data_IF_562391223298
#
_entry.id   IF_562391223298
#
_cell.length_a   1.000
_cell.length_b   1.000
_cell.length_c   1.000
_cell.angle_alpha   90.00
_cell.angle_beta   90.00
_cell.angle_gamma   90.00
#
_symmetry.space_group_name_H-M   'P 1'
#
loop_
_entity.id
_entity.type
_entity.pdbx_description
1 polymer ?
#
# COMPACT_ATOMS: atom_id res chain seq x y z
N UNK A 1 -5.84 -8.40 1.09
CA UNK A 1 -5.38 -9.75 1.93
C UNK A 1 -3.98 -9.78 2.08
N UNK A 2 -3.28 -9.56 3.43
CA UNK A 2 -1.70 -10.07 3.70
C UNK A 2 -1.79 -11.13 3.48
N UNK A 3 -0.87 -11.77 2.93
CA UNK A 3 -0.30 -13.47 3.32
C UNK A 3 -0.27 -13.84 4.81
N UNK A 4 -0.34 -12.98 5.41
CA UNK A 4 -0.66 -13.46 7.12
C UNK A 4 -1.38 -14.39 7.64
N UNK A 5 -1.55 -15.03 8.35
CA UNK A 5 -2.34 -15.62 9.21
C UNK A 5 -2.98 -14.89 10.36
N UNK A 6 -3.92 -15.18 10.95
CA UNK A 6 -4.69 -14.32 12.06
C UNK A 6 -3.81 -14.71 13.32
N UNK A 7 -3.07 -16.01 13.62
CA UNK A 7 -2.30 -15.71 14.52
C UNK A 7 -0.98 -15.49 14.55
N UNK A 8 -0.54 -14.93 13.30
CA UNK A 8 0.57 -14.56 12.60
C UNK A 8 0.55 -13.04 13.14
N UNK A 9 -0.70 -12.08 12.75
CA UNK A 9 -1.00 -11.34 13.04
C UNK A 9 -0.61 -10.50 14.55
N UNK A 10 -1.45 -11.56 15.28
CA UNK A 10 -2.30 -11.11 16.55
C UNK A 10 -0.84 -11.50 17.08
N UNK A 11 0.54 -12.15 16.71
CA UNK A 11 1.80 -11.70 17.30
C UNK A 11 2.63 -10.88 17.03
N UNK A 12 2.39 -10.35 15.51
CA UNK A 12 3.00 -9.19 15.21
C UNK A 12 2.55 -7.63 16.04
N UNK A 13 0.92 -7.67 16.22
CA UNK A 13 0.54 -6.72 17.17
C UNK A 13 0.77 -7.20 18.56
N UNK A 14 0.81 -7.96 19.41
CA UNK A 14 1.52 -8.26 20.57
C UNK A 14 3.05 -7.78 20.79
N UNK A 15 3.82 -8.42 19.43
CA UNK A 15 4.94 -7.71 20.01
C UNK A 15 5.54 -6.66 19.69
N UNK A 16 4.20 -5.82 19.36
CA UNK A 16 4.50 -4.18 18.63
C UNK A 16 5.59 -4.24 17.48
N UNK A 17 5.33 -4.92 16.67
CA UNK A 17 6.15 -5.00 15.59
C UNK A 17 5.13 -4.59 14.37
N UNK A 18 3.51 -4.42 14.75
CA UNK A 18 2.77 -4.43 13.39
C UNK A 18 2.75 -2.74 13.15
N UNK A 19 3.09 -2.23 11.52
CA UNK A 19 3.55 -1.07 11.77
C UNK A 19 2.41 0.15 11.66
N UNK A 20 1.33 0.05 12.64
CA UNK A 20 -0.26 0.16 12.43
C UNK A 20 0.15 1.27 13.29
N UNK A 21 -0.84 2.49 12.19
CA UNK A 21 -1.08 3.78 12.87
C UNK A 21 -1.26 4.03 14.82
N UNK A 22 -1.15 4.56 15.16
CA UNK A 22 -1.31 4.22 16.82
C UNK A 22 -2.93 4.88 17.04
N UNK A 23 -3.65 3.91 17.41
CA UNK A 23 -4.92 4.04 17.48
C UNK A 23 -5.57 3.90 18.90
N UNK A 24 -6.65 4.84 19.40
CA UNK A 24 -7.61 4.66 20.97
C UNK A 24 -8.15 3.04 20.56
N UNK A 25 -7.94 2.23 21.98
CA UNK A 25 -8.01 1.07 22.05
C UNK A 25 -9.63 0.60 21.98
N UNK A 26 -10.29 -0.03 21.29
CA UNK A 26 -11.52 -0.23 20.46
C UNK A 26 -11.93 -1.49 21.66
N UNK A 27 -13.13 -1.53 21.82
CA UNK A 27 -13.66 -2.40 23.05
C UNK A 27 -14.12 -3.80 22.19
N UNK A 28 -13.45 -4.58 21.90
CA UNK A 28 -13.39 -6.26 21.28
C UNK A 28 -13.03 -6.11 19.79
N UNK A 29 -13.49 -5.92 18.53
CA UNK A 29 -13.51 -5.81 17.31
C UNK A 29 -12.02 -5.22 16.59
N UNK A 30 -10.80 -5.48 16.30
CA UNK A 30 -10.26 -4.33 15.69
C UNK A 30 -10.55 -3.92 14.40
N UNK A 31 -10.79 -2.88 13.92
CA UNK A 31 -10.88 -2.45 12.53
C UNK A 31 -9.87 -1.95 11.96
N UNK A 32 -9.66 -2.77 10.63
CA UNK A 32 -7.96 -2.20 9.78
C UNK A 32 -8.37 -1.69 8.91
N UNK A 33 -7.72 -0.16 8.32
CA UNK A 33 -7.72 0.34 7.28
C UNK A 33 -7.10 -0.18 6.10
N UNK A 34 -7.49 0.12 4.50
CA UNK A 34 -6.67 -0.36 3.68
C UNK A 34 -4.91 0.04 3.54
N UNK A 35 -4.99 1.14 4.34
CA UNK A 35 -3.22 1.74 4.85
C UNK A 35 -3.03 0.66 6.09
N UNK A 36 -3.35 -0.02 6.50
CA UNK A 36 -2.83 -1.27 7.84
C UNK A 36 -2.68 -2.02 6.90
N UNK A 37 -3.13 -2.54 5.84
CA UNK A 37 -2.76 -3.74 5.11
C UNK A 37 -1.40 -3.33 4.16
N UNK A 38 -1.62 -2.14 3.63
CA UNK A 38 -0.38 -1.91 2.98
C UNK A 38 0.69 -1.61 3.60
N UNK A 39 0.54 -1.00 5.11
CA UNK A 39 1.79 -1.15 6.09
C UNK A 39 2.42 -2.28 6.50
N UNK A 40 1.13 -3.17 6.77
CA UNK A 40 1.37 -4.74 7.05
C UNK A 40 2.69 -5.37 5.41
N UNK A 41 1.64 -5.20 3.95
CA UNK A 41 2.91 -5.80 3.45
C UNK A 41 4.09 -5.32 2.83
N UNK A 42 3.98 -4.16 3.18
CA UNK A 42 5.51 -3.45 3.27
C UNK A 42 6.42 -4.16 4.12
N UNK A 43 5.60 -4.14 5.29
CA UNK A 43 6.70 -4.96 6.33
C UNK A 43 6.99 -6.68 5.92
N UNK A 44 6.34 -6.86 5.52
CA UNK A 44 6.27 -7.99 4.79
C UNK A 44 7.15 -8.37 3.99
N UNK A 45 7.49 -7.71 2.90
CA UNK A 45 8.41 -7.22 1.45
C UNK A 45 9.65 -6.73 2.27
N UNK A 46 10.03 -6.12 3.19
CA UNK A 46 11.64 -6.19 3.83
C UNK A 46 11.62 -6.95 4.48
N UNK A 47 10.54 -7.71 5.36
CA UNK A 47 11.62 -8.82 5.72
C UNK A 47 11.58 -9.79 5.01
N UNK A 48 11.03 -10.68 3.69
CA UNK A 48 11.53 -11.16 2.73
C UNK A 48 12.95 -10.68 2.05
N UNK A 49 13.12 -9.50 2.52
CA UNK A 49 14.92 -8.94 1.21
C UNK A 49 16.02 -9.56 2.60
N UNK A 50 15.19 -9.86 3.65
CA UNK A 50 16.44 -10.24 4.86
C UNK A 50 16.52 -9.13 6.27
N UNK A 51 15.72 -7.82 5.92
CA UNK A 51 15.88 -7.22 7.21
C UNK A 51 15.05 -7.80 8.30
N UNK A 52 15.62 -7.90 9.44
CA UNK A 52 15.31 -8.29 10.41
C UNK A 52 13.68 -7.32 10.87
N UNK A 53 13.04 -7.83 11.78
CA UNK A 53 11.35 -7.37 11.64
C UNK A 53 11.55 -5.87 12.76
N UNK A 54 12.43 -5.66 13.42
CA UNK A 54 12.34 -4.49 14.80
C UNK A 54 12.70 -3.00 13.37
N UNK A 55 13.90 -3.01 12.12
CA UNK A 55 14.37 -2.49 11.59
C UNK A 55 12.96 -2.44 10.66
N UNK A 56 12.34 -3.84 10.28
CA UNK A 56 11.76 -3.39 9.16
C UNK A 56 10.30 -2.55 9.67
N UNK A 57 10.03 -2.75 10.61
CA UNK A 57 8.81 -2.65 11.39
C UNK A 57 9.19 -0.70 11.88
N UNK A 58 10.11 -0.29 11.72
CA UNK A 58 10.56 0.91 12.59
C UNK A 58 10.83 1.82 11.22
N UNK A 59 11.22 1.36 10.29
CA UNK A 59 11.36 1.76 8.44
C UNK A 59 10.21 2.14 8.02
N UNK A 60 9.19 1.26 8.13
CA UNK A 60 7.71 1.49 7.61
C UNK A 60 6.92 2.53 8.16
N UNK A 61 7.03 2.45 9.70
CA UNK A 61 6.67 3.25 10.24
C UNK A 61 6.77 5.14 10.12
N UNK A 62 8.60 5.05 9.84
CA UNK A 62 9.38 6.34 9.59
C UNK A 62 8.86 6.69 8.60
N UNK A 63 9.04 5.65 7.09
CA UNK A 63 8.78 6.24 5.56
C UNK A 63 7.33 6.13 5.09
N UNK A 64 6.28 5.76 5.81
CA UNK A 64 4.90 5.10 5.67
C UNK A 64 4.35 6.72 5.55
N UNK A 65 4.24 7.59 6.34
CA UNK A 65 4.15 8.66 6.27
C UNK A 65 4.52 9.74 5.56
N UNK A 66 5.65 9.71 4.97
CA UNK A 66 6.53 10.56 3.56
C UNK A 66 5.94 9.85 2.48
N UNK A 67 5.73 8.25 2.26
CA UNK A 67 5.00 7.75 1.55
C UNK A 67 3.60 8.23 1.11
N UNK A 68 2.75 8.68 2.27
CA UNK A 68 0.91 8.99 1.94
C UNK A 68 1.35 10.40 1.57
N UNK A 69 2.32 11.42 2.08
CA UNK A 69 2.49 12.89 1.80
C UNK A 69 2.70 12.39 0.49
N UNK A 70 3.67 11.92 -0.42
CA UNK A 70 3.87 11.63 -1.86
C UNK A 70 2.26 11.63 -2.53
N UNK A 71 0.99 10.86 -1.98
CA UNK A 71 -0.26 10.84 -2.46
C UNK A 71 -0.84 12.07 -2.79
N UNK A 72 -0.24 13.43 -2.67
CA UNK A 72 -0.59 14.81 -2.45
C UNK A 72 0.08 15.48 -3.32
N UNK A 73 1.11 14.62 -4.09
CA UNK A 73 2.26 15.59 -5.20
C UNK A 73 2.37 14.37 -6.44
N UNK A 74 1.87 15.63 -7.42
CA UNK A 74 1.90 14.39 -8.76
C UNK A 74 1.86 15.61 -9.97
N UNK A 75 2.42 15.02 -11.11
CA UNK A 75 2.05 15.62 -12.25
C UNK A 75 1.08 14.71 -12.86
N UNK A 76 0.14 15.28 -13.85
CA UNK A 76 -0.43 14.73 -14.83
C UNK A 76 -0.46 13.33 -15.29
N UNK A 77 1.20 13.21 -15.44
CA UNK A 77 1.47 11.97 -16.37
C UNK A 77 2.40 10.79 -15.16
N UNK A 78 1.87 11.41 -14.04
CA UNK A 78 2.90 10.26 -12.96
C UNK A 78 2.34 8.86 -12.82
N UNK A 79 2.51 8.04 -12.53
CA UNK A 79 2.17 6.88 -12.44
C UNK A 79 1.59 6.15 -10.72
N UNK A 80 0.40 6.11 -10.55
CA UNK A 80 -0.03 5.64 -9.03
C UNK A 80 0.28 4.28 -8.78
N UNK A 81 0.51 3.77 -7.54
CA UNK A 81 0.06 2.38 -7.87
C UNK A 81 -1.15 2.55 -6.40
N UNK A 82 -1.33 1.14 -6.22
CA UNK A 82 -2.66 1.33 -4.84
C UNK A 82 -3.35 0.18 -4.63
N UNK A 83 -4.24 0.34 -4.15
CA UNK A 83 -5.51 -0.68 -4.00
C UNK A 83 -6.60 -0.16 -3.85
N UNK A 84 -8.07 -0.76 -4.18
CA UNK A 84 -9.05 -0.43 -3.45
C UNK A 84 -9.98 -1.70 -3.02
N UNK A 85 -11.07 -1.22 -1.91
CA UNK A 85 -11.85 -2.56 -1.55
C UNK A 85 -13.15 -2.00 -1.80
N UNK A 86 -13.68 -3.66 -2.24
CA UNK A 86 -15.39 -3.95 -2.42
C UNK A 86 -15.66 -4.97 -1.03
N UNK A 87 -16.95 -4.39 -0.99
CA UNK A 87 -17.84 -5.68 0.03
C UNK A 87 -19.31 -5.95 -0.90
N UNK A 88 -19.13 -7.38 -1.01
CA UNK A 88 -20.14 -8.09 -1.52
C UNK A 88 -21.48 -8.33 -0.88
N UNK A 89 -22.35 -7.32 -0.55
CA UNK A 89 -23.67 -7.63 -0.52
C UNK A 89 -24.43 -8.46 -1.47
N UNK A 90 -24.28 -9.87 -1.04
CA UNK A 90 -25.00 -10.99 -1.76
C UNK A 90 -25.94 -11.30 -0.02
N UNK A 91 -27.88 -10.85 -0.56
CA UNK A 91 -28.71 -10.96 0.40
C UNK A 91 -28.74 -12.48 1.16
N UNK A 92 -27.98 -12.48 2.06
CA UNK A 92 -28.14 -13.39 2.78
C UNK A 92 -26.82 -14.39 3.55
N UNK A 93 -25.44 -13.56 2.87
CA UNK A 93 -24.64 -14.41 2.74
C UNK A 93 -23.59 -13.53 3.86
N UNK A 94 -22.58 -14.03 4.52
CA UNK A 94 -21.88 -13.36 5.14
C UNK A 94 -20.98 -12.32 4.11
N UNK A 95 -20.95 -10.84 4.06
CA UNK A 95 -20.05 -10.29 3.30
C UNK A 95 -18.70 -10.40 3.42
N UNK A 96 -18.18 -10.77 2.04
CA UNK A 96 -17.02 -10.80 1.54
C UNK A 96 -15.94 -9.55 0.89
N UNK A 97 -15.12 -9.22 1.99
CA UNK A 97 -14.16 -7.78 1.19
C UNK A 97 -13.34 -8.55 0.23
N UNK A 98 -13.46 -7.56 -1.02
CA UNK A 98 -12.50 -8.04 -2.04
C UNK A 98 -11.53 -6.68 -1.95
N UNK A 99 -10.25 -7.13 -2.45
CA UNK A 99 -9.39 -5.86 -2.51
C UNK A 99 -8.87 -6.17 -3.97
N UNK A 100 -8.49 -4.91 -4.66
CA UNK A 100 -8.34 -5.10 -5.93
C UNK A 100 -7.18 -4.05 -6.57
N UNK A 101 -6.15 -4.17 -7.02
CA UNK A 101 -4.87 -3.57 -7.38
C UNK A 101 -5.27 -2.13 -8.56
N UNK A 102 -4.65 -0.70 -8.01
CA UNK A 102 -4.98 -0.05 -8.91
C UNK A 102 -3.39 0.17 -9.49
N UNK A 103 -3.22 0.29 -10.98
CA UNK A 103 -1.97 0.84 -11.18
C UNK A 103 -2.51 1.55 -12.42
N UNK A 104 -2.39 3.40 -12.43
CA UNK A 104 -2.99 4.35 -13.42
C UNK A 104 -2.36 5.85 -12.94
N UNK A 105 -2.63 6.39 -13.96
CA UNK A 105 -2.44 7.59 -13.63
C UNK A 105 -3.27 8.40 -13.13
N UNK A 106 -3.20 9.63 -12.01
CA UNK A 106 -4.21 10.20 -11.18
C UNK A 106 -5.43 10.16 -11.56
N UNK A 107 -5.63 10.70 -12.81
CA UNK A 107 -6.67 11.60 -13.50
C UNK A 107 -7.45 9.98 -14.04
N UNK A 108 -6.77 9.00 -14.33
CA UNK A 108 -7.66 8.07 -14.72
C UNK A 108 -8.27 6.35 -13.42
N UNK A 109 -8.18 6.74 -12.28
CA UNK A 109 -7.75 6.21 -11.24
C UNK A 109 -9.28 5.81 -11.23
N UNK A 110 -10.26 6.55 -10.99
CA UNK A 110 -11.96 6.33 -11.50
C UNK A 110 -12.03 5.70 -12.48
N UNK A 111 -11.78 5.52 -13.55
CA UNK A 111 -12.01 4.57 -14.52
C UNK A 111 -11.38 3.41 -14.48
N UNK A 112 -10.53 3.47 -13.69
CA UNK A 112 -9.50 2.16 -13.64
C UNK A 112 -10.45 1.48 -12.96
N UNK A 113 -10.45 2.30 -11.56
CA UNK A 113 -11.58 1.32 -10.37
C UNK A 113 -12.97 0.93 -11.01
N UNK A 114 -13.87 1.74 -11.83
CA UNK A 114 -14.72 1.36 -12.68
C UNK A 114 -15.01 0.32 -13.72
N UNK A 115 -13.63 0.27 -14.51
CA UNK A 115 -13.78 -1.26 -15.43
C UNK A 115 -13.01 -2.32 -14.25
N UNK A 116 -12.18 -2.27 -13.79
CA UNK A 116 -11.78 -3.32 -12.58
C UNK A 116 -13.47 -4.08 -12.43
N UNK A 117 -14.23 -2.94 -11.64
CA UNK A 117 -15.43 -3.51 -10.89
C UNK A 117 -16.62 -4.09 -12.09
N UNK A 118 -16.64 -3.73 -13.17
CA UNK A 118 -17.10 -4.08 -14.22
C UNK A 118 -16.80 -5.72 -14.64
N UNK A 119 -15.19 -5.60 -15.11
CA UNK A 119 -14.67 -6.83 -15.33
C UNK A 119 -14.79 -8.54 -14.24
N UNK A 120 -14.98 -7.83 -13.02
CA UNK A 120 -15.28 -8.14 -11.80
C UNK A 120 -16.86 -9.13 -11.89
N UNK A 121 -17.32 -8.35 -12.55
CA UNK A 121 -19.28 -8.36 -12.38
C UNK A 121 -19.51 -7.94 -10.96
N UNK A 122 -18.36 -6.87 -10.33
CA UNK A 122 -18.82 -6.57 -9.00
C UNK A 122 -19.24 -5.15 -9.30
N UNK A 123 -20.49 -4.73 -8.58
CA UNK A 123 -21.37 -3.60 -8.46
C UNK A 123 -21.46 -3.33 -7.50
N UNK A 124 -20.28 -3.80 -6.11
CA UNK A 124 -20.50 -3.30 -4.78
C UNK A 124 -19.45 -2.01 -4.49
N UNK A 125 -19.75 -1.35 -3.77
CA UNK A 125 -19.52 -0.14 -3.66
C UNK A 125 -17.86 0.23 -2.66
N UNK A 126 -16.80 1.36 -3.68
CA UNK A 126 -15.95 1.04 -3.14
C UNK A 126 -15.98 1.27 -1.86
N UNK A 127 -15.43 0.56 -1.10
CA UNK A 127 -15.67 1.24 1.06
C UNK A 127 -13.81 1.91 1.25
N UNK A 128 -12.92 1.80 0.42
CA UNK A 128 -11.97 2.62 0.59
C UNK A 128 -11.26 2.09 -0.36
N UNK A 129 -9.84 3.40 -0.65
CA UNK A 129 -9.29 3.15 -1.51
C UNK A 129 -7.24 3.78 -0.76
N UNK A 130 -6.10 2.86 -1.30
CA UNK A 130 -5.18 3.81 -0.84
C UNK A 130 -4.12 3.48 -1.84
N UNK A 131 -3.65 4.87 -2.56
CA UNK A 131 -2.93 5.17 -3.50
C UNK A 131 -1.36 5.97 -3.14
N UNK A 132 -0.65 5.47 -4.09
CA UNK A 132 0.49 6.34 -3.80
C UNK A 132 1.61 6.73 -5.30
N UNK A 133 1.72 7.73 -5.15
CA UNK A 133 2.68 8.24 -6.61
C UNK A 133 3.69 7.33 -6.49
N UNK A 134 4.17 6.46 -7.33
CA UNK A 134 5.09 5.64 -7.27
C UNK A 134 6.02 6.54 -8.01
N UNK A 135 6.09 7.05 -8.93
CA UNK A 135 6.66 7.64 -10.11
C UNK A 135 8.00 9.03 -9.00
N UNK A 136 6.78 9.31 -7.95
CA UNK A 136 7.42 10.70 -6.90
C UNK A 136 8.29 10.01 -6.22
N UNK A 137 7.96 8.70 -5.32
CA UNK A 137 8.82 8.20 -4.81
C UNK A 137 10.43 7.47 -5.30
N UNK A 138 9.96 7.11 -6.54
CA UNK A 138 11.36 6.10 -6.91
C UNK A 138 11.77 7.66 -7.20
N UNK A 139 11.58 9.22 -8.15
CA UNK A 139 11.99 10.13 -8.33
C UNK A 139 13.03 10.43 -6.89
N UNK A 140 12.39 10.66 -5.94
CA UNK A 140 13.25 11.08 -5.16
C UNK A 140 14.12 9.81 -4.16
N UNK A 141 13.93 8.34 -4.22
CA UNK A 141 14.96 7.62 -3.97
C UNK A 141 15.79 7.91 -5.21
N UNK A 142 15.78 8.17 -6.25
CA UNK A 142 17.25 8.43 -7.40
C UNK A 142 17.65 9.58 -6.62
N UNK A 143 17.10 10.57 -6.53
CA UNK A 143 17.80 11.76 -5.79
C UNK A 143 18.92 11.36 -4.50
N UNK A 144 17.84 10.73 -3.68
CA UNK A 144 18.84 10.44 -2.71
C UNK A 144 20.14 10.05 -2.66
N UNK A 145 19.99 8.71 -3.88
CA UNK A 145 20.88 7.83 -3.94
C UNK A 145 21.87 8.21 -4.44
N UNK A 146 21.82 9.34 -5.53
CA UNK A 146 22.57 10.44 -5.80
C UNK A 146 23.57 10.92 -5.58
N UNK A 147 22.58 11.80 -4.01
CA UNK A 147 23.64 12.83 -3.18
C UNK A 147 24.43 11.74 -2.41
N UNK A 148 23.77 10.50 -2.40
CA UNK A 148 24.88 9.73 -0.87
C UNK A 148 25.75 8.70 -1.94
N UNK A 149 26.11 9.09 -3.44
CA UNK A 149 26.67 8.54 -4.54
C UNK A 149 26.54 6.96 -4.76
N UNK A 150 25.37 6.50 -4.40
CA UNK A 150 24.86 4.92 -4.25
C UNK A 150 24.70 4.66 -5.99
N UNK A 151 25.21 3.83 -6.97
CA UNK A 151 24.89 3.27 -7.79
C UNK A 151 23.72 2.25 -7.28
N UNK A 152 22.47 2.03 -7.80
CA UNK A 152 21.89 1.12 -7.91
C UNK A 152 21.14 1.07 -9.23
N UNK A 153 21.65 0.04 -10.06
CA UNK A 153 21.41 0.00 -11.18
C UNK A 153 19.14 -0.86 -11.41
N UNK A 154 19.46 -1.41 -10.08
CA UNK A 154 17.56 -2.23 -10.36
C UNK A 154 16.71 -0.87 -9.90
N UNK A 155 17.45 -0.03 -9.20
CA UNK A 155 16.68 1.82 -8.68
C UNK A 155 16.44 2.05 -10.28
N UNK A 156 17.39 2.16 -10.89
CA UNK A 156 17.76 3.00 -12.48
C UNK A 156 16.45 2.09 -13.36
N UNK A 157 16.64 0.91 -13.55
CA UNK A 157 15.43 0.51 -14.11
C UNK A 157 14.15 0.63 -13.85
N UNK A 158 13.65 0.42 -12.20
CA UNK A 158 12.70 0.87 -11.99
C UNK A 158 12.25 2.37 -12.16
N UNK A 159 13.20 3.38 -12.17
CA UNK A 159 12.91 4.95 -12.53
C UNK A 159 12.48 5.00 -13.91
N UNK A 160 13.16 4.36 -14.80
CA UNK A 160 12.80 4.07 -16.55
C UNK A 160 11.20 4.14 -16.51
N UNK A 161 11.19 2.57 -15.86
CA UNK A 161 9.76 1.83 -16.12
C UNK A 161 8.87 2.83 -15.55
N UNK A 162 8.92 3.44 -14.24
CA UNK A 162 7.92 4.20 -14.09
C UNK A 162 8.14 5.97 -14.49
N UNK A 163 8.57 5.94 -15.22
CA UNK A 163 8.75 7.43 -16.15
C UNK A 163 9.13 8.32 -14.84
N UNK A 164 10.27 7.81 -14.17
CA UNK A 164 10.53 9.18 -13.19
C UNK A 164 12.09 10.05 -13.18
N UNK A 165 11.98 8.94 -14.79
CA UNK A 165 13.73 10.33 -15.43
C UNK A 165 13.37 10.06 -16.56
#
# INVERSE_FOLDING_TARGET
MTELSVGQFDALVARKLAPLSVRKPSQGWGTFSADDALAIALFGALTRTGLAQHPASALVRSEYEDLLAYSNSGSSGDIWLGAYRSTAHKAGESSASATFPIISVFADIEVTVRQTQERAGDADPVEGMTIINATAVVRRMLLRATEAGIEDRRLTALAKLLRAV
#
